data_IF_419159144301
#
_entry.id   IF_419159144301
#
_cell.length_a   1.000
_cell.length_b   1.000
_cell.length_c   1.000
_cell.angle_alpha   90.00
_cell.angle_beta   90.00
_cell.angle_gamma   90.00
#
_symmetry.space_group_name_H-M   'P 1'
#
loop_
_entity.id
_entity.type
_entity.pdbx_description
1 polymer ?
#
# COMPACT_ATOMS: atom_id res chain seq x y z
N UNK A 1 6.61 27.20 12.08
CA UNK A 1 5.79 27.19 13.74
C UNK A 1 4.31 27.31 13.31
N UNK A 2 3.70 27.66 12.77
CA UNK A 2 1.88 27.22 12.79
C UNK A 2 1.48 25.68 12.24
N UNK A 3 2.29 25.20 11.73
CA UNK A 3 1.94 23.98 11.40
C UNK A 3 2.47 22.82 12.91
N UNK A 4 3.50 23.27 13.22
CA UNK A 4 4.12 22.17 14.78
C UNK A 4 2.80 22.98 15.70
N UNK A 5 2.33 24.03 15.85
CA UNK A 5 1.24 24.16 16.50
C UNK A 5 0.22 23.41 16.59
N UNK A 6 -0.32 22.72 15.50
CA UNK A 6 -1.43 22.21 15.07
C UNK A 6 -0.91 20.85 15.50
N UNK A 7 -0.01 20.44 15.20
CA UNK A 7 0.55 18.97 15.47
C UNK A 7 1.01 18.48 16.68
N UNK A 8 1.06 19.70 17.87
CA UNK A 8 0.83 19.46 18.83
C UNK A 8 -0.63 18.83 20.25
N UNK A 9 -1.32 19.53 19.25
CA UNK A 9 -3.15 19.08 19.36
C UNK A 9 -3.97 18.16 18.91
N UNK A 10 -2.97 17.40 18.17
CA UNK A 10 -3.36 16.31 16.88
C UNK A 10 -3.05 14.87 17.53
N UNK A 11 -4.01 14.25 17.22
CA UNK A 11 -4.09 12.20 17.95
C UNK A 11 -3.17 11.91 16.49
N UNK A 12 -3.20 12.50 15.58
CA UNK A 12 -2.56 11.64 14.45
C UNK A 12 -2.10 13.23 13.28
N UNK A 13 -0.79 12.86 12.95
CA UNK A 13 -0.43 13.30 11.30
C UNK A 13 -0.35 12.18 10.41
N UNK A 14 -0.86 12.61 8.81
CA UNK A 14 -0.72 11.60 8.14
C UNK A 14 0.50 12.56 6.77
N UNK A 15 1.11 12.22 6.30
CA UNK A 15 2.21 12.73 5.89
C UNK A 15 2.50 11.58 4.58
N UNK A 16 2.86 12.24 3.19
CA UNK A 16 3.27 11.41 2.31
C UNK A 16 4.68 11.90 1.12
N UNK A 17 5.28 12.84 1.92
CA UNK A 17 6.64 13.79 1.20
C UNK A 17 7.89 12.30 1.00
N UNK A 18 8.68 12.75 0.20
CA UNK A 18 9.75 11.85 0.34
C UNK A 18 10.54 11.77 1.73
N UNK A 19 11.26 10.37 1.62
CA UNK A 19 12.14 10.24 3.36
C UNK A 19 12.84 11.45 3.35
N UNK A 20 12.93 12.01 4.77
CA UNK A 20 14.14 13.07 4.71
C UNK A 20 13.32 14.69 4.75
N UNK A 21 12.01 14.89 3.74
CA UNK A 21 11.11 15.80 3.61
C UNK A 21 11.08 16.71 4.93
N UNK A 22 10.35 15.81 5.91
CA UNK A 22 9.99 16.50 6.87
C UNK A 22 10.97 16.80 8.18
N UNK A 23 11.97 15.83 8.20
CA UNK A 23 13.52 16.14 8.80
C UNK A 23 13.77 17.75 8.81
N UNK A 24 13.65 17.99 7.31
CA UNK A 24 14.22 18.69 6.92
C UNK A 24 13.64 20.38 7.05
N UNK A 25 12.13 20.14 7.22
CA UNK A 25 11.30 21.15 8.06
C UNK A 25 11.55 21.10 9.72
N UNK A 26 11.80 20.46 10.41
CA UNK A 26 11.78 20.63 11.30
C UNK A 26 10.88 19.71 12.04
N UNK A 27 10.28 19.51 11.14
CA UNK A 27 9.10 18.27 11.42
C UNK A 27 8.99 16.65 11.44
N UNK A 28 10.54 16.41 11.98
CA UNK A 28 10.57 14.86 11.48
C UNK A 28 10.34 14.00 12.66
N UNK A 29 9.97 12.72 13.09
CA UNK A 29 9.44 12.22 14.23
C UNK A 29 10.08 12.50 15.51
N UNK A 30 11.24 12.51 15.76
CA UNK A 30 12.29 12.78 16.93
C UNK A 30 11.86 14.30 17.58
N UNK A 31 11.47 15.56 16.61
CA UNK A 31 11.30 16.28 16.95
C UNK A 31 9.66 16.57 17.65
N UNK A 32 9.04 16.10 16.36
CA UNK A 32 7.14 16.35 17.32
C UNK A 32 6.72 15.30 17.93
N UNK A 33 7.76 13.96 18.56
CA UNK A 33 7.64 12.94 19.59
C UNK A 33 8.07 14.03 20.69
N UNK A 34 8.95 14.81 20.83
CA UNK A 34 9.23 15.44 22.18
C UNK A 34 8.05 16.69 22.63
N UNK A 35 7.11 17.38 21.66
CA UNK A 35 6.31 18.40 21.42
C UNK A 35 4.79 17.45 21.85
N UNK A 36 4.95 16.49 21.53
CA UNK A 36 3.03 15.63 21.59
C UNK A 36 3.93 13.94 21.49
N UNK A 37 3.99 13.27 22.55
CA UNK A 37 4.25 12.21 22.90
C UNK A 37 3.53 11.11 22.49
N UNK A 38 1.96 11.45 22.46
CA UNK A 38 1.41 10.96 22.57
C UNK A 38 0.66 10.45 20.49
N UNK A 39 2.03 11.33 19.60
CA UNK A 39 1.18 11.98 18.60
C UNK A 39 1.64 10.27 17.74
N UNK A 40 0.53 10.18 17.03
CA UNK A 40 0.55 8.92 15.70
C UNK A 40 0.69 8.97 14.40
N UNK A 41 1.81 8.57 14.14
CA UNK A 41 3.08 9.92 12.93
C UNK A 41 2.77 8.38 11.53
N UNK A 42 1.87 9.06 10.61
CA UNK A 42 1.58 8.00 9.58
C UNK A 42 2.20 8.38 8.21
N UNK A 43 3.51 7.50 7.94
CA UNK A 43 4.32 8.08 7.04
C UNK A 43 4.10 7.21 5.44
N UNK A 44 3.10 7.38 4.96
CA UNK A 44 3.49 6.60 3.36
C UNK A 44 4.35 7.19 2.28
N UNK A 45 5.28 6.28 1.82
CA UNK A 45 5.97 6.50 0.54
C UNK A 45 6.29 5.64 -0.09
N UNK A 46 6.90 5.90 -1.37
CA UNK A 46 7.25 4.65 -2.40
C UNK A 46 7.96 3.26 -1.63
N UNK A 47 8.68 2.97 -1.02
CA UNK A 47 9.85 2.15 -0.45
C UNK A 47 9.94 2.40 0.99
N UNK A 48 8.92 3.38 1.95
CA UNK A 48 9.05 3.11 3.24
C UNK A 48 10.16 4.40 3.60
N UNK A 49 10.22 4.42 4.74
CA UNK A 49 11.36 5.32 5.90
C UNK A 49 12.63 4.48 5.83
N UNK A 50 12.58 3.06 5.45
CA UNK A 50 13.40 2.80 6.12
C UNK A 50 13.93 1.53 4.29
N UNK A 51 15.20 0.84 4.48
CA UNK A 51 15.11 0.01 3.69
C UNK A 51 15.87 0.32 2.42
N UNK A 52 17.00 -0.29 1.35
CA UNK A 52 17.69 0.42 0.40
C UNK A 52 17.30 1.25 -0.57
N UNK A 53 15.93 0.89 -0.96
CA UNK A 53 15.54 1.54 -1.85
C UNK A 53 14.57 2.88 -1.15
N UNK A 54 14.68 3.74 0.27
CA UNK A 54 13.77 4.71 0.76
C UNK A 54 13.79 5.63 -0.13
N UNK A 55 15.41 6.06 -0.72
CA UNK A 55 15.68 7.32 -1.36
C UNK A 55 15.39 7.19 -2.59
N UNK A 56 14.94 6.27 -3.02
CA UNK A 56 14.21 6.13 -4.03
C UNK A 56 13.06 6.72 -4.52
N UNK A 57 12.65 7.80 -6.03
CA UNK A 57 11.31 8.13 -6.50
C UNK A 57 10.43 6.90 -6.49
N UNK A 58 9.38 6.80 -5.36
CA UNK A 58 8.18 6.09 -5.66
C UNK A 58 7.04 6.55 -5.54
N UNK A 59 5.96 6.50 -6.27
CA UNK A 59 4.41 6.75 -6.58
C UNK A 59 3.82 5.04 -7.19
N UNK A 60 2.37 5.25 -6.99
CA UNK A 60 1.41 3.91 -7.27
C UNK A 60 2.02 3.06 -8.12
N UNK A 61 2.07 3.72 -9.56
CA UNK A 61 2.75 2.76 -10.80
C UNK A 61 4.08 1.64 -10.21
N UNK A 62 4.34 3.02 -9.60
CA UNK A 62 6.12 2.11 -9.53
C UNK A 62 5.75 1.10 -8.15
N UNK A 63 4.68 1.40 -7.15
CA UNK A 63 4.10 0.49 -5.94
C UNK A 63 3.56 -0.94 -6.49
N UNK A 64 2.06 -0.48 -7.42
CA UNK A 64 2.26 -1.59 -8.63
C UNK A 64 2.90 -2.70 -8.90
N UNK A 65 3.77 -2.02 -9.87
CA UNK A 65 5.06 -2.76 -10.29
C UNK A 65 5.61 -3.69 -9.55
N UNK A 66 6.46 -3.32 -8.40
CA UNK A 66 7.65 -3.51 -7.99
C UNK A 66 6.60 -4.42 -6.55
N UNK A 67 5.22 -4.55 -5.72
CA UNK A 67 4.57 -5.13 -5.55
C UNK A 67 3.76 -6.28 -6.22
N UNK A 68 3.73 -6.54 -7.90
CA UNK A 68 3.69 -7.81 -8.28
C UNK A 68 2.05 -7.27 -8.88
N UNK A 69 1.58 -6.73 -8.54
CA UNK A 69 0.06 -6.58 -9.38
C UNK A 69 -0.10 -6.42 -10.93
N UNK A 70 1.06 -5.01 -11.31
CA UNK A 70 0.63 -5.22 -12.84
C UNK A 70 1.68 -6.30 -13.58
N UNK A 71 2.70 -7.12 -12.80
CA UNK A 71 2.62 -8.00 -13.52
C UNK A 71 1.89 -9.23 -14.31
N UNK A 72 0.59 -9.84 -12.99
CA UNK A 72 -0.24 -10.25 -13.68
C UNK A 72 -1.58 -9.77 -14.03
N UNK A 73 -1.58 -8.43 -14.33
CA UNK A 73 -2.61 -7.71 -14.96
C UNK A 73 -2.59 -7.68 -16.44
N UNK A 74 -3.56 -8.33 -16.95
CA UNK A 74 -3.86 -8.17 -18.39
C UNK A 74 -3.71 -9.56 -19.39
N UNK A 75 -3.57 -9.35 -20.39
CA UNK A 75 -3.64 -10.60 -21.25
C UNK A 75 -2.39 -11.15 -21.74
N UNK A 76 -2.21 -12.54 -21.34
CA UNK A 76 -0.48 -13.16 -21.85
C UNK A 76 0.02 -12.94 -22.86
N UNK A 77 -0.62 -12.32 -24.31
CA UNK A 77 0.10 -11.99 -25.26
C UNK A 77 0.29 -10.59 -25.33
N UNK A 78 0.08 -9.56 -24.08
CA UNK A 78 -0.21 -8.56 -24.48
C UNK A 78 1.18 -7.82 -23.02
N UNK A 79 1.23 -6.36 -23.37
CA UNK A 79 1.98 -6.04 -22.23
C UNK A 79 1.17 -5.99 -20.75
N UNK A 80 1.94 -6.05 -19.70
CA UNK A 80 0.50 -5.24 -18.30
C UNK A 80 0.24 -4.52 -18.45
N UNK A 81 -1.21 -4.34 -18.42
CA UNK A 81 -2.22 -2.85 -18.20
C UNK A 81 -2.19 -2.37 -16.20
N UNK A 82 -2.81 -1.19 -16.72
CA UNK A 82 -3.35 -0.56 -15.64
C UNK A 82 -4.74 -1.04 -14.85
N UNK A 83 -4.82 -1.06 -13.27
CA UNK A 83 -5.97 -1.16 -13.53
C UNK A 83 -7.43 -0.01 -13.26
N UNK A 84 -6.46 1.15 -14.31
CA UNK A 84 -7.69 1.71 -14.29
C UNK A 84 -7.55 3.10 -13.31
N UNK A 85 -7.40 2.68 -11.96
CA UNK A 85 -7.48 3.90 -10.63
C UNK A 85 -6.18 3.75 -9.94
N UNK A 86 -5.85 4.39 -9.34
CA UNK A 86 -5.09 5.00 -8.87
C UNK A 86 -4.85 3.81 -7.68
N UNK A 87 -4.69 2.12 -7.62
CA UNK A 87 -5.04 1.07 -7.01
C UNK A 87 -3.85 0.72 -5.80
N UNK A 88 -2.59 1.22 -6.03
CA UNK A 88 -1.63 1.21 -5.04
C UNK A 88 -1.34 2.14 -3.97
N UNK A 89 -2.21 3.37 -4.34
CA UNK A 89 -2.23 4.76 -3.39
C UNK A 89 -3.44 4.09 -2.50
N UNK A 90 -4.70 4.06 -2.93
CA UNK A 90 -5.70 3.37 -2.35
C UNK A 90 -5.48 2.01 -1.72
N UNK A 91 -4.55 1.45 -1.44
CA UNK A 91 -4.44 0.19 -0.51
C UNK A 91 -3.18 0.79 0.16
N UNK A 92 -2.66 1.77 -0.10
CA UNK A 92 -1.60 2.20 0.72
C UNK A 92 -2.71 3.36 1.98
N UNK A 93 -3.53 4.16 1.52
CA UNK A 93 -3.96 4.78 2.51
C UNK A 93 -5.11 3.89 3.30
N UNK A 94 -5.36 2.30 2.72
CA UNK A 94 -6.46 1.79 4.14
C UNK A 94 -5.35 0.70 4.63
N UNK A 95 -4.30 0.59 4.64
CA UNK A 95 -3.08 0.23 5.64
C UNK A 95 -2.85 1.43 6.48
N UNK A 96 -1.99 2.59 6.19
CA UNK A 96 -1.96 3.58 6.79
C UNK A 96 -3.45 3.66 8.29
N UNK A 97 -4.16 3.86 7.38
CA UNK A 97 -5.79 3.52 8.24
C UNK A 97 -5.45 3.06 9.52
N UNK A 98 -5.50 1.48 9.07
CA UNK A 98 -5.86 0.52 9.59
C UNK A 98 -4.54 0.36 11.09
N UNK A 99 -3.17 1.01 10.03
CA UNK A 99 -2.37 1.15 11.13
C UNK A 99 -2.21 2.45 12.27
N UNK A 100 -3.01 3.52 11.79
CA UNK A 100 -3.40 4.47 12.68
C UNK A 100 -4.24 3.81 13.58
N UNK A 101 -5.03 3.21 13.52
CA UNK A 101 -6.65 2.50 14.06
C UNK A 101 -5.95 1.74 15.57
N UNK A 102 -5.00 1.47 14.58
CA UNK A 102 -3.85 0.12 15.84
C UNK A 102 -2.66 0.83 16.64
N UNK A 103 -2.45 1.66 16.43
CA UNK A 103 -1.45 2.76 17.16
C UNK A 103 -2.56 3.69 17.78
N UNK A 104 -3.41 3.99 17.57
CA UNK A 104 -4.31 4.96 18.73
C UNK A 104 -4.86 4.16 19.60
N UNK A 105 -5.22 2.54 19.02
CA UNK A 105 -5.88 2.00 20.28
C UNK A 105 -4.82 0.98 20.88
N UNK A 106 -3.28 0.97 20.74
CA UNK A 106 -2.15 0.52 21.60
C UNK A 106 -1.89 2.08 22.36
N UNK A 107 -1.96 3.04 21.72
CA UNK A 107 -1.73 4.43 22.95
C UNK A 107 -2.95 4.37 24.23
N UNK A 108 -4.22 3.99 23.73
CA UNK A 108 -5.08 4.15 24.65
C UNK A 108 -5.16 3.52 25.78
N UNK A 109 -4.52 2.08 25.33
CA UNK A 109 -4.58 0.89 26.60
C UNK A 109 -3.32 0.61 27.22
N UNK A 110 -2.06 1.06 26.60
CA UNK A 110 -0.61 0.78 26.92
C UNK A 110 0.10 2.20 27.40
N UNK A 111 -0.54 3.34 28.14
CA UNK A 111 0.24 4.57 28.56
C UNK A 111 0.69 5.52 27.77
N UNK A 112 -0.37 5.84 26.94
CA UNK A 112 -0.51 7.05 25.92
C UNK A 112 0.65 7.62 24.99
N UNK A 113 1.57 6.22 24.81
CA UNK A 113 2.78 6.56 24.16
C UNK A 113 2.05 6.40 22.52
N UNK A 114 2.52 7.56 21.70
CA UNK A 114 2.39 7.47 20.41
C UNK A 114 3.27 6.92 19.70
N UNK A 115 3.60 6.46 18.14
CA UNK A 115 4.27 5.51 17.30
C UNK A 115 4.41 5.92 15.66
N UNK A 116 5.13 5.85 15.23
CA UNK A 116 5.35 5.67 14.00
C UNK A 116 4.61 4.72 12.88
N UNK A 117 4.10 5.09 12.07
CA UNK A 117 3.24 3.58 11.16
C UNK A 117 4.00 4.45 9.91
N UNK A 118 4.76 3.01 9.41
CA UNK A 118 5.68 3.04 8.13
C UNK A 118 4.81 2.52 6.92
N UNK A 119 4.58 3.04 6.01
CA UNK A 119 3.48 2.45 4.87
C UNK A 119 4.64 2.69 3.47
N UNK A 120 4.84 1.25 3.48
CA UNK A 120 5.25 1.54 1.60
C UNK A 120 4.17 0.96 0.85
N UNK A 121 4.43 1.92 -0.70
CA UNK A 121 3.10 1.33 -1.10
C UNK A 121 3.59 0.43 -1.84
N UNK A 122 4.46 -0.34 -2.57
CA UNK A 122 4.71 -1.85 -3.11
C UNK A 122 4.37 -2.81 -1.94
N UNK A 123 4.72 -2.91 -0.44
CA UNK A 123 4.30 -3.28 0.73
C UNK A 123 2.75 -3.40 0.51
N UNK A 124 2.37 -2.42 0.43
CA UNK A 124 0.73 -2.40 0.49
C UNK A 124 0.33 -3.29 -0.39
N UNK A 125 0.63 -3.47 -1.96
CA UNK A 125 0.27 -4.08 -3.29
C UNK A 125 0.55 -5.23 -3.32
N UNK A 126 2.20 -5.94 -2.73
CA UNK A 126 2.41 -7.35 -2.28
C UNK A 126 1.69 -7.82 -1.27
N UNK A 127 1.40 -7.35 0.17
CA UNK A 127 -0.21 -8.08 0.79
C UNK A 127 -0.96 -8.28 0.12
N UNK A 128 -1.46 -7.44 -1.27
CA UNK A 128 -2.84 -8.11 -1.93
C UNK A 128 -2.61 -9.41 -2.81
N UNK A 129 -1.24 -9.59 -2.50
CA UNK A 129 -0.76 -11.53 -3.65
C UNK A 129 -1.23 -12.53 -3.57
N UNK A 130 -2.00 -12.45 -2.57
CA UNK A 130 -2.24 -14.06 -1.75
C UNK A 130 -1.70 -14.57 -1.86
N UNK A 131 -1.73 -16.02 -2.47
CA UNK A 131 -0.52 -17.32 -2.30
C UNK A 131 0.25 -17.29 -3.07
N UNK A 132 0.44 -15.93 -4.17
CA UNK A 132 1.95 -16.52 -5.04
C UNK A 132 3.16 -16.55 -4.78
N UNK A 133 3.56 -16.46 -3.27
CA UNK A 133 4.79 -16.47 -2.69
C UNK A 133 4.78 -17.82 -2.36
N UNK A 134 4.14 -18.57 -2.05
CA UNK A 134 4.08 -19.71 -1.40
C UNK A 134 3.79 -20.65 -2.72
N UNK A 135 3.03 -20.36 -3.77
CA UNK A 135 3.02 -21.20 -4.81
C UNK A 135 3.86 -21.42 -5.61
N UNK A 136 5.21 -20.21 -5.57
CA UNK A 136 6.48 -20.38 -6.43
C UNK A 136 7.49 -20.83 -5.03
N UNK A 137 7.07 -20.99 -3.70
CA UNK A 137 8.06 -21.68 -2.92
C UNK A 137 8.02 -23.33 -2.87
N UNK A 138 6.78 -23.55 -2.98
CA UNK A 138 6.22 -25.00 -2.77
C UNK A 138 6.59 -25.57 -3.87
N UNK A 139 6.01 -25.02 -5.59
CA UNK A 139 5.65 -25.77 -6.52
C UNK A 139 6.60 -25.15 -7.81
N UNK A 140 7.47 -24.37 -7.37
CA UNK A 140 7.88 -23.37 -8.26
C UNK A 140 7.34 -22.38 -10.03
N UNK A 141 5.98 -22.40 -8.94
CA UNK A 141 4.83 -22.22 -9.98
C UNK A 141 5.28 -20.22 -10.02
N UNK A 142 5.17 -20.06 -11.16
CA UNK A 142 5.02 -18.73 -11.43
C UNK A 142 3.62 -18.67 -11.78
N UNK A 143 2.65 -17.32 -11.60
CA UNK A 143 1.62 -16.83 -11.60
C UNK A 143 1.60 -16.09 -12.87
N UNK A 144 1.16 -16.07 -13.61
CA UNK A 144 1.08 -15.40 -15.45
C UNK A 144 0.17 -14.41 -15.28
N UNK A 145 0.13 -13.96 -16.19
CA UNK A 145 -1.59 -12.78 -17.16
C UNK A 145 -2.22 -14.29 -17.76
N UNK A 146 -3.79 -14.12 -17.21
CA UNK A 146 -4.55 -14.69 -17.64
C UNK A 146 -6.06 -14.20 -18.10
N UNK A 147 -5.85 -13.10 -18.35
CA UNK A 147 -7.12 -11.91 -18.84
C UNK A 147 -8.02 -12.25 -17.63
N UNK A 148 -9.32 -12.74 -17.95
CA UNK A 148 -10.07 -12.96 -16.89
C UNK A 148 -10.08 -14.02 -15.77
N UNK A 149 -9.54 -15.29 -16.24
CA UNK A 149 -9.77 -16.02 -15.92
C UNK A 149 -8.79 -16.25 -14.18
N UNK A 150 -9.30 -16.48 -13.36
CA UNK A 150 -8.56 -17.09 -12.53
C UNK A 150 -8.01 -18.38 -12.49
N UNK A 151 -7.27 -18.50 -11.98
CA UNK A 151 -5.98 -19.64 -11.70
C UNK A 151 -6.47 -20.11 -10.63
N UNK A 152 -7.10 -21.64 -10.79
CA UNK A 152 -7.72 -22.25 -9.65
C UNK A 152 -9.55 -22.28 -9.18
N UNK A 153 -9.97 -21.68 -10.06
CA UNK A 153 -11.40 -21.68 -10.07
C UNK A 153 -12.11 -21.17 -11.44
N UNK A 154 -13.19 -22.16 -11.55
CA UNK A 154 -14.19 -22.64 -12.36
C UNK A 154 -15.44 -22.53 -12.21
N UNK A 155 -16.10 -22.20 -12.89
CA UNK A 155 -16.30 -21.04 -13.76
C UNK A 155 -15.93 -20.19 -13.02
N UNK A 156 -14.87 -19.22 -13.49
CA UNK A 156 -14.30 -17.54 -13.28
C UNK A 156 -14.24 -16.86 -14.42
N UNK A 157 -14.79 -16.23 -15.33
CA UNK A 157 -14.20 -15.87 -16.66
C UNK A 157 -15.58 -14.29 -16.99
N UNK A 158 -15.03 -13.50 -17.99
CA UNK A 158 -16.11 -12.41 -18.62
C UNK A 158 -16.21 -13.36 -20.26
N UNK A 159 -17.90 -13.40 -20.62
CA UNK A 159 -17.93 -13.91 -21.89
C UNK A 159 -17.96 -13.42 -22.33
N UNK A 160 -18.23 -13.01 -24.15
CA UNK A 160 -19.30 -12.55 -24.54
C UNK A 160 -20.55 -13.04 -25.24
N UNK A 161 -21.70 -12.63 -25.03
CA UNK A 161 -22.68 -13.02 -25.54
C UNK A 161 -23.04 -12.31 -26.84
N UNK A 162 -23.65 -13.49 -27.60
CA UNK A 162 -24.09 -13.72 -29.18
C UNK A 162 -24.57 -12.00 -29.33
N UNK A 163 -25.00 -11.19 -28.41
CA UNK A 163 -25.37 -9.94 -29.05
C UNK A 163 -24.42 -8.70 -28.63
N UNK A 164 -23.16 -9.18 -28.65
CA UNK A 164 -22.21 -8.52 -27.94
C UNK A 164 -22.13 -7.89 -26.48
N UNK A 165 -22.98 -7.88 -25.66
CA UNK A 165 -22.67 -7.87 -24.20
C UNK A 165 -21.98 -8.78 -23.81
N UNK A 166 -21.34 -8.28 -22.58
CA UNK A 166 -20.50 -9.19 -21.48
C UNK A 166 -21.51 -9.93 -20.29
N UNK A 167 -20.92 -10.67 -19.98
CA UNK A 167 -21.57 -11.39 -18.56
C UNK A 167 -20.20 -12.04 -17.92
N UNK A 168 -20.18 -11.83 -16.61
CA UNK A 168 -18.98 -12.43 -15.12
C UNK A 168 -19.97 -13.59 -15.16
N UNK A 169 -18.79 -14.16 -14.86
CA UNK A 169 -19.68 -15.65 -14.59
C UNK A 169 -18.63 -16.24 -13.50
N UNK A 170 -18.71 -16.52 -11.61
CA UNK A 170 -18.03 -16.68 -10.90
C UNK A 170 -18.65 -17.72 -10.05
N UNK A 171 -17.83 -18.81 -9.98
CA UNK A 171 -18.12 -20.31 -9.07
C UNK A 171 -17.64 -20.04 -7.89
#
# INVERSE_FOLDING_TARGET
EFVRRLITEADILVENFRPGVLEKLGLGWESLKADNPGLVMVRLSGFGQTGPYKDQPGFGAVGESMGGLRYITGFPDRPPVRTGISIGDSIAALWGAIGALMALRHKEVNGGAGQVVDVALYEGVFAMMESLVPEFDVFGFVRERTGNIMPGITPSNTHTTRDGKHVTIGG
#
